data_IF_987339154904
#
_entry.id   IF_987339154904
#
_cell.length_a   1.000
_cell.length_b   1.000
_cell.length_c   1.000
_cell.angle_alpha   90.00
_cell.angle_beta   90.00
_cell.angle_gamma   90.00
#
_symmetry.space_group_name_H-M   'P 1'
#
loop_
_entity.id
_entity.type
_entity.pdbx_description
1 polymer ?
#
# COMPACT_ATOMS: atom_id res chain seq x y z
N UNK A 1 6.93 -5.11 25.43
CA UNK A 1 7.00 -5.64 24.73
C UNK A 1 7.41 -5.87 23.05
N UNK A 2 8.38 -6.21 22.69
CA UNK A 2 8.55 -6.04 20.96
C UNK A 2 8.08 -7.04 19.81
N UNK A 3 7.69 -6.16 18.92
CA UNK A 3 6.73 -6.91 17.78
C UNK A 3 7.59 -8.52 17.96
N UNK A 4 8.81 -8.36 17.61
CA UNK A 4 9.87 -9.62 17.63
C UNK A 4 9.53 -10.47 18.26
N UNK A 5 9.12 -10.22 19.77
CA UNK A 5 8.51 -11.17 20.63
C UNK A 5 7.72 -12.02 20.45
N UNK A 6 6.34 -11.17 19.59
CA UNK A 6 5.24 -11.81 19.37
C UNK A 6 5.15 -13.20 18.54
N UNK A 7 6.61 -13.21 17.51
CA UNK A 7 6.43 -13.94 16.53
C UNK A 7 7.57 -15.73 17.46
N UNK A 8 6.78 -16.92 16.82
CA UNK A 8 7.69 -18.09 17.25
C UNK A 8 9.11 -18.01 17.39
N UNK A 9 9.70 -18.78 18.26
CA UNK A 9 11.20 -19.16 18.25
C UNK A 9 12.17 -19.42 16.82
N UNK A 10 11.06 -19.94 16.66
CA UNK A 10 11.27 -21.31 14.98
C UNK A 10 11.13 -19.99 13.64
N UNK A 11 10.32 -18.94 13.94
CA UNK A 11 10.23 -17.95 12.78
C UNK A 11 11.36 -17.10 12.97
N UNK A 12 11.71 -16.44 13.91
CA UNK A 12 12.62 -15.76 14.52
C UNK A 12 14.11 -16.31 14.27
N UNK A 13 14.07 -17.56 14.52
CA UNK A 13 15.21 -18.30 13.92
C UNK A 13 15.36 -18.27 12.73
N UNK A 14 14.53 -18.81 11.61
CA UNK A 14 14.51 -19.12 10.02
C UNK A 14 14.87 -18.00 10.04
N UNK A 15 14.04 -16.65 10.10
CA UNK A 15 14.13 -15.54 9.55
C UNK A 15 15.71 -15.05 9.50
N UNK A 16 16.41 -15.14 10.54
CA UNK A 16 17.95 -15.24 10.93
C UNK A 16 18.70 -16.02 10.07
N UNK A 17 18.21 -17.16 10.13
CA UNK A 17 19.07 -17.81 9.20
C UNK A 17 19.07 -17.30 7.38
N UNK A 18 17.83 -17.41 7.28
CA UNK A 18 17.79 -16.45 5.76
C UNK A 18 18.86 -15.65 5.70
N UNK A 19 18.57 -14.31 6.47
CA UNK A 19 19.64 -13.42 6.56
C UNK A 19 20.99 -13.68 6.27
N UNK A 20 21.02 -14.61 7.58
CA UNK A 20 23.68 -15.49 7.33
C UNK A 20 22.93 -15.82 5.94
N UNK A 21 22.05 -16.57 5.66
CA UNK A 21 22.17 -17.75 4.28
C UNK A 21 22.60 -16.32 3.30
N UNK A 22 21.78 -15.20 3.20
CA UNK A 22 21.89 -14.66 1.86
C UNK A 22 23.13 -13.09 1.94
N UNK A 23 23.52 -12.98 3.70
CA UNK A 23 24.62 -11.97 3.69
C UNK A 23 25.99 -12.79 3.49
N UNK A 24 25.94 -14.63 3.57
CA UNK A 24 27.28 -15.14 3.30
C UNK A 24 27.41 -15.18 1.85
N UNK A 25 26.33 -14.58 1.06
CA UNK A 25 26.78 -14.51 -0.53
C UNK A 25 27.03 -13.25 -1.19
N UNK A 26 27.80 -12.28 -0.11
CA UNK A 26 28.36 -10.81 -0.53
C UNK A 26 29.31 -11.05 -1.22
N UNK A 27 30.25 -11.68 -1.64
CA UNK A 27 31.32 -11.79 -2.45
C UNK A 27 30.74 -12.17 -3.77
N UNK A 28 29.25 -12.54 -3.87
CA UNK A 28 28.69 -12.35 -5.49
C UNK A 28 28.57 -10.59 -5.65
N UNK A 29 28.28 -10.01 -5.21
CA UNK A 29 28.21 -8.01 -5.32
C UNK A 29 29.08 -7.51 -5.22
N UNK A 30 30.48 -7.93 -4.39
CA UNK A 30 31.89 -6.82 -4.21
C UNK A 30 32.58 -6.35 -5.71
N UNK A 31 32.82 -5.68 -6.03
CA UNK A 31 33.61 -5.46 -6.90
C UNK A 31 35.01 -4.72 -6.44
N UNK A 32 35.31 -4.22 -5.35
CA UNK A 32 36.49 -4.28 -4.71
C UNK A 32 36.78 -4.95 -3.52
N UNK A 33 38.00 -5.06 -3.11
CA UNK A 33 38.98 -5.54 -1.67
C UNK A 33 38.29 -3.81 -0.92
N UNK A 34 37.72 -4.38 0.47
CA UNK A 34 37.64 -3.86 1.57
C UNK A 34 37.02 -4.73 2.62
N UNK A 35 36.16 -3.65 3.85
CA UNK A 35 35.61 -4.36 4.94
C UNK A 35 35.00 -5.84 4.40
N UNK A 36 34.52 -6.85 5.21
CA UNK A 36 33.67 -7.97 5.20
C UNK A 36 32.67 -7.72 5.62
N UNK A 37 31.87 -6.58 5.22
CA UNK A 37 30.48 -5.91 5.70
C UNK A 37 29.42 -7.03 4.83
N UNK A 38 28.46 -7.97 5.54
CA UNK A 38 27.55 -8.70 4.57
C UNK A 38 26.67 -7.64 3.93
N UNK A 39 26.42 -8.21 2.51
CA UNK A 39 25.67 -7.40 1.57
C UNK A 39 23.78 -7.83 2.34
N UNK A 40 23.00 -6.93 2.43
CA UNK A 40 21.03 -7.53 2.54
C UNK A 40 20.88 -6.22 1.64
N UNK A 41 20.12 -6.72 0.76
CA UNK A 41 19.24 -5.99 -0.57
C UNK A 41 17.99 -5.94 0.44
N UNK A 42 17.35 -4.73 0.51
CA UNK A 42 16.05 -4.24 1.38
C UNK A 42 14.92 -4.97 0.24
N UNK A 43 14.59 -5.21 -0.54
CA UNK A 43 13.59 -6.18 -1.23
C UNK A 43 13.78 -7.85 -0.72
N UNK A 44 15.13 -8.11 -1.03
CA UNK A 44 15.28 -9.51 -0.41
C UNK A 44 14.44 -9.57 1.37
N UNK A 45 15.03 -8.19 1.97
CA UNK A 45 14.26 -8.43 3.66
C UNK A 45 13.35 -8.37 3.58
N UNK A 46 12.48 -8.04 2.79
CA UNK A 46 10.92 -7.47 2.40
C UNK A 46 10.46 -8.37 2.43
N UNK A 47 10.95 -9.81 1.63
CA UNK A 47 10.28 -10.71 0.89
C UNK A 47 10.24 -11.96 2.02
N UNK A 48 11.63 -11.96 2.09
CA UNK A 48 11.82 -13.02 3.39
C UNK A 48 11.13 -12.89 4.37
N UNK A 49 11.14 -11.23 5.45
CA UNK A 49 10.03 -11.05 6.35
C UNK A 49 8.37 -11.67 6.01
N UNK A 50 8.15 -10.93 5.08
CA UNK A 50 6.68 -11.52 4.74
C UNK A 50 6.35 -12.81 4.63
N UNK A 51 7.70 -13.68 4.29
CA UNK A 51 7.24 -15.27 4.17
C UNK A 51 7.16 -15.82 5.54
N UNK A 52 8.15 -15.15 6.30
CA UNK A 52 8.47 -16.08 7.20
C UNK A 52 7.48 -15.40 8.95
N UNK A 53 7.23 -14.70 8.58
CA UNK A 53 6.21 -14.26 9.41
C UNK A 53 4.73 -14.33 9.16
N UNK A 54 4.63 -14.80 8.00
CA UNK A 54 3.13 -14.71 7.18
C UNK A 54 2.57 -13.45 7.56
N UNK A 55 3.24 -12.15 7.12
CA UNK A 55 2.86 -10.86 7.14
C UNK A 55 2.27 -10.74 6.31
N UNK A 56 1.65 -10.06 5.59
CA UNK A 56 1.07 -9.24 4.43
C UNK A 56 2.33 -8.56 3.84
N UNK A 57 2.29 -8.20 2.32
CA UNK A 57 3.14 -7.36 1.73
C UNK A 57 1.94 -6.29 1.45
N UNK A 58 2.09 -5.15 1.92
CA UNK A 58 1.28 -4.01 2.09
C UNK A 58 1.78 -2.62 1.18
N UNK A 59 2.92 -2.83 0.61
CA UNK A 59 3.67 -1.70 -0.08
C UNK A 59 2.98 -1.94 -1.96
N UNK A 60 2.63 -0.61 -1.90
CA UNK A 60 1.51 -0.26 -3.15
C UNK A 60 2.57 0.73 -3.77
N UNK A 61 3.61 0.95 -4.07
CA UNK A 61 4.61 2.37 -3.90
C UNK A 61 4.16 3.67 -2.63
N UNK A 62 5.19 3.91 -2.55
CA UNK A 62 5.83 5.16 -1.34
C UNK A 62 4.64 4.85 -0.15
N UNK A 63 4.16 3.97 0.70
CA UNK A 63 3.20 3.79 1.49
C UNK A 63 3.91 4.12 2.73
N UNK A 64 3.79 4.20 4.13
CA UNK A 64 4.40 4.33 4.94
C UNK A 64 4.76 2.83 5.78
N UNK A 65 4.04 2.06 5.43
CA UNK A 65 4.53 0.51 5.87
C UNK A 65 4.79 -0.69 4.43
N UNK A 66 5.73 -1.26 4.94
CA UNK A 66 6.09 -2.61 3.87
C UNK A 66 5.45 -3.60 3.76
N UNK A 67 4.74 -3.69 5.45
CA UNK A 67 4.44 -4.95 5.73
C UNK A 67 3.41 -4.97 6.99
N UNK A 68 2.12 -5.63 7.10
CA UNK A 68 1.08 -5.88 7.98
C UNK A 68 1.35 -7.42 8.50
N UNK A 69 1.34 -6.91 9.79
CA UNK A 69 1.36 -8.46 10.58
C UNK A 69 0.29 -8.33 11.57
N UNK A 70 -0.76 -9.22 11.70
CA UNK A 70 -2.01 -9.73 12.55
C UNK A 70 -1.66 -10.65 13.45
N UNK A 71 -2.36 -10.33 14.75
CA UNK A 71 -2.10 -11.24 15.96
C UNK A 71 -3.77 -11.21 16.66
N UNK A 72 -4.01 -11.43 16.53
CA UNK A 72 -5.78 -11.85 16.74
C UNK A 72 -6.06 -10.75 16.42
N UNK A 73 -6.91 -9.36 17.15
CA UNK A 73 -7.65 -8.35 16.60
C UNK A 73 -6.29 -6.96 16.31
N UNK A 74 -4.97 -7.19 16.87
CA UNK A 74 -3.75 -6.39 16.99
C UNK A 74 -3.37 -6.45 15.36
N UNK A 75 -3.29 -5.27 14.99
CA UNK A 75 -2.87 -4.91 13.60
C UNK A 75 -1.77 -3.94 13.45
N UNK A 76 -0.34 -4.57 13.06
CA UNK A 76 0.85 -3.79 13.08
C UNK A 76 1.54 -3.58 11.74
N UNK A 77 1.62 -2.44 11.84
CA UNK A 77 2.30 -1.54 10.16
C UNK A 77 3.61 -1.82 11.01
N UNK A 78 4.44 -1.97 9.89
CA UNK A 78 5.58 -2.14 10.07
C UNK A 78 6.38 -1.87 8.84
N UNK A 79 7.20 -0.87 8.53
CA UNK A 79 8.59 -0.23 8.24
C UNK A 79 9.54 -1.30 8.06
N UNK A 80 10.12 -1.44 6.98
CA UNK A 80 11.31 -2.28 6.93
C UNK A 80 12.63 -1.49 6.17
N UNK A 81 13.93 -1.40 6.80
CA UNK A 81 14.55 -1.19 6.48
C UNK A 81 16.23 -2.12 6.70
N UNK A 82 17.25 -1.30 5.72
CA UNK A 82 18.53 -2.16 6.01
C UNK A 82 19.77 -1.19 5.49
N UNK A 83 20.39 -0.77 6.67
CA UNK A 83 21.67 0.17 6.07
C UNK A 83 23.21 -0.23 6.33
N UNK A 84 24.49 0.35 5.81
CA UNK A 84 25.70 0.27 6.00
C UNK A 84 25.69 0.89 7.73
N UNK A 85 26.44 0.41 8.98
CA UNK A 85 26.54 0.84 10.09
C UNK A 85 25.83 1.27 10.83
N UNK A 86 26.02 0.50 12.47
CA UNK A 86 25.17 0.60 13.47
C UNK A 86 25.20 1.85 14.31
N UNK A 87 26.15 2.86 13.33
CA UNK A 87 26.16 4.32 14.25
C UNK A 87 24.55 5.51 13.93
N UNK A 88 24.16 6.18 15.11
CA UNK A 88 23.49 7.24 14.64
C UNK A 88 23.13 7.63 13.12
N UNK A 89 21.70 7.25 12.28
CA UNK A 89 22.32 7.93 10.48
C UNK A 89 20.69 8.30 10.13
N UNK A 90 20.87 9.13 9.66
CA UNK A 90 19.54 9.78 8.32
C UNK A 90 19.33 8.54 7.54
N UNK A 91 18.03 8.02 7.48
CA UNK A 91 17.51 7.33 6.71
C UNK A 91 16.28 7.83 5.88
N UNK A 92 15.95 7.51 4.49
CA UNK A 92 15.03 8.22 4.00
C UNK A 92 13.51 7.20 4.43
N UNK A 93 12.09 7.94 5.16
CA UNK A 93 11.04 7.24 5.53
C UNK A 93 9.93 7.54 4.54
N UNK A 94 10.01 8.95 3.83
CA UNK A 94 8.53 9.05 3.04
C UNK A 94 9.17 10.22 1.61
N UNK A 95 8.69 9.82 0.64
CA UNK A 95 8.94 10.98 -1.08
C UNK A 95 8.11 11.70 -0.97
N UNK A 96 7.95 13.04 -0.83
CA UNK A 96 7.08 13.97 -1.30
C UNK A 96 7.06 14.94 -2.65
N UNK A 97 7.53 14.23 -3.02
CA UNK A 97 7.74 14.59 -4.78
C UNK A 97 6.12 15.41 -5.08
N UNK A 98 5.25 15.30 -4.90
CA UNK A 98 3.75 15.35 -5.53
C UNK A 98 3.60 16.71 -4.79
N UNK A 99 3.78 17.15 -3.68
CA UNK A 99 3.29 17.97 -2.65
C UNK A 99 4.95 19.46 -2.70
N UNK A 100 5.27 19.06 -3.83
CA UNK A 100 6.57 20.23 -3.77
C UNK A 100 6.26 21.12 -3.53
N UNK A 101 5.02 22.34 -4.34
CA UNK A 101 4.62 23.18 -4.54
C UNK A 101 4.27 23.61 -3.36
N UNK A 102 3.19 22.96 -2.65
CA UNK A 102 3.09 22.87 -1.72
C UNK A 102 4.01 23.62 -0.16
N UNK A 103 4.89 22.66 0.01
CA UNK A 103 6.14 22.63 0.49
C UNK A 103 7.09 24.09 -0.19
N UNK A 104 7.23 24.41 -1.23
CA UNK A 104 7.59 25.67 -1.76
C UNK A 104 6.75 26.94 -0.92
N UNK A 105 5.65 26.55 -1.19
CA UNK A 105 4.75 27.74 -0.69
C UNK A 105 4.60 28.42 0.79
N UNK A 106 4.76 27.41 1.38
CA UNK A 106 4.89 27.03 2.67
C UNK A 106 6.79 27.29 3.38
N UNK A 107 7.63 27.58 2.50
CA UNK A 107 8.68 27.85 2.58
C UNK A 107 8.78 28.99 2.39
N UNK A 108 8.10 30.09 1.68
CA UNK A 108 7.75 31.79 1.50
C UNK A 108 7.20 32.17 2.90
N UNK A 109 6.12 31.42 3.48
CA UNK A 109 5.89 31.58 4.82
C UNK A 109 6.40 31.41 6.34
N UNK A 110 7.68 31.01 5.88
CA UNK A 110 8.63 30.69 7.04
C UNK A 110 8.91 29.53 8.02
N UNK A 111 10.40 29.19 8.48
CA UNK A 111 11.38 27.96 8.95
C UNK A 111 10.22 27.03 9.49
N UNK A 112 9.03 27.65 10.76
CA UNK A 112 7.86 27.13 11.64
C UNK A 112 6.69 26.29 10.67
N UNK A 113 6.16 27.45 9.20
CA UNK A 113 5.22 26.73 8.39
C UNK A 113 6.05 25.79 7.65
N UNK A 114 7.18 26.06 7.18
CA UNK A 114 7.91 24.66 6.22
C UNK A 114 7.68 23.56 7.26
N UNK A 115 8.14 23.52 8.65
CA UNK A 115 8.57 22.54 9.18
C UNK A 115 7.04 21.73 9.39
N UNK A 116 5.94 22.92 9.50
CA UNK A 116 4.34 21.96 10.09
C UNK A 116 3.83 21.77 8.70
N UNK A 117 4.34 22.38 7.91
CA UNK A 117 3.69 21.62 6.42
C UNK A 117 4.08 20.36 5.85
N UNK A 118 5.45 20.06 6.02
CA UNK A 118 6.19 19.00 5.68
C UNK A 118 5.78 17.91 6.62
N UNK A 119 5.43 18.16 8.63
CA UNK A 119 5.17 17.10 9.57
C UNK A 119 3.66 16.65 8.90
N UNK A 120 2.44 18.19 8.28
CA UNK A 120 1.30 17.72 8.16
C UNK A 120 1.01 16.52 6.68
N UNK A 121 1.97 16.68 5.82
CA UNK A 121 1.69 16.07 4.38
C UNK A 121 2.03 14.12 5.02
N UNK A 122 3.12 14.39 5.86
CA UNK A 122 3.96 13.35 6.54
C UNK A 122 2.69 12.43 7.17
N UNK A 123 2.08 12.84 8.37
CA UNK A 123 1.43 12.60 8.91
C UNK A 123 -0.31 12.41 8.21
N UNK A 124 -0.39 13.02 7.37
CA UNK A 124 -2.06 12.66 6.46
C UNK A 124 -1.68 11.29 5.48
N UNK A 125 -0.55 11.12 5.27
CA UNK A 125 -0.12 10.21 4.53
C UNK A 125 -0.21 8.72 5.31
N UNK A 126 0.42 8.70 6.64
CA UNK A 126 0.54 7.72 7.61
C UNK A 126 -1.07 7.43 8.16
N UNK A 127 -1.75 8.35 8.71
CA UNK A 127 -3.03 7.90 8.71
C UNK A 127 -4.21 8.15 8.07
N UNK A 128 -3.51 8.20 6.58
CA UNK A 128 -4.39 7.49 5.36
C UNK A 128 -3.95 5.80 5.58
N UNK A 129 -2.97 5.26 6.09
CA UNK A 129 -2.50 3.95 5.70
C UNK A 129 -2.71 3.13 6.95
N UNK A 130 -3.01 3.80 7.84
CA UNK A 130 -3.43 3.52 9.21
C UNK A 130 -5.40 3.30 8.81
N UNK A 131 -5.90 3.67 8.18
CA UNK A 131 -7.55 3.29 7.56
C UNK A 131 -7.06 2.59 6.92
N UNK A 132 -6.63 2.52 5.93
CA UNK A 132 -6.23 1.61 4.65
C UNK A 132 -6.02 0.13 5.25
N UNK A 133 -5.46 -0.02 6.21
CA UNK A 133 -5.01 -1.44 6.78
C UNK A 133 -5.33 -1.17 8.17
N UNK A 134 -6.22 -0.75 8.50
CA UNK A 134 -6.55 -1.12 10.34
C UNK A 134 -5.60 -1.21 11.29
N UNK A 135 -4.95 -0.22 11.34
CA UNK A 135 -4.32 0.40 12.36
C UNK A 135 -4.33 1.15 13.68
N UNK A 136 -3.94 1.24 14.51
CA UNK A 136 -3.76 1.79 15.37
C UNK A 136 -2.67 2.96 15.52
N UNK A 137 -2.28 4.00 16.06
CA UNK A 137 -1.42 4.89 16.20
C UNK A 137 -0.17 4.23 17.05
N UNK A 138 -0.93 3.81 18.01
CA UNK A 138 0.56 3.17 18.59
C UNK A 138 0.98 1.89 18.44
N UNK A 139 0.68 0.89 17.19
CA UNK A 139 0.61 -0.05 16.62
C UNK A 139 1.96 -0.03 15.06
N UNK A 140 2.70 0.73 15.21
CA UNK A 140 3.36 1.23 13.68
C UNK A 140 5.08 1.15 14.49
N UNK A 141 5.60 0.63 13.53
CA UNK A 141 7.24 0.33 14.15
C UNK A 141 7.86 0.26 12.43
N UNK A 142 9.11 0.62 12.95
CA UNK A 142 10.40 -0.01 11.95
C UNK A 142 10.90 -1.06 12.83
N UNK A 143 10.92 -2.18 11.81
CA UNK A 143 12.20 -2.91 11.86
C UNK A 143 13.01 -3.14 10.89
N UNK A 144 14.45 -3.24 11.84
CA UNK A 144 15.36 -2.64 10.61
C UNK A 144 16.56 -3.39 10.53
N UNK A 145 17.75 -3.91 9.73
CA UNK A 145 19.24 -4.68 10.06
C UNK A 145 20.05 -3.54 9.82
N UNK A 146 21.17 -3.41 10.62
CA UNK A 146 21.96 -2.64 10.16
C UNK A 146 23.26 -3.67 9.92
N UNK A 147 24.16 -3.29 9.06
CA UNK A 147 25.26 -4.13 9.08
C UNK A 147 26.38 -3.48 9.43
N UNK A 148 27.25 -4.44 10.13
CA UNK A 148 28.55 -3.92 9.93
C UNK A 148 29.51 -5.10 9.89
N UNK A 149 31.31 -4.97 10.21
CA UNK A 149 31.82 -5.96 9.63
C UNK A 149 31.55 -7.09 10.28
N UNK A 150 31.47 -8.67 9.50
CA UNK A 150 31.06 -9.92 9.57
C UNK A 150 30.28 -10.01 10.76
N UNK A 151 28.99 -9.08 11.24
CA UNK A 151 27.64 -9.55 11.12
C UNK A 151 26.48 -8.36 11.04
N UNK A 152 25.27 -8.67 11.74
CA UNK A 152 23.90 -7.74 11.42
C UNK A 152 23.22 -7.80 12.61
N UNK A 153 22.72 -6.71 12.36
CA UNK A 153 22.15 -6.44 13.87
C UNK A 153 20.60 -6.06 13.49
N UNK A 154 19.89 -6.72 13.93
CA UNK A 154 18.50 -6.49 14.41
C UNK A 154 17.61 -5.48 14.87
N UNK A 155 16.49 -4.49 15.01
CA UNK A 155 16.20 -3.81 15.73
C UNK A 155 14.78 -2.92 15.26
N UNK A 156 14.15 -3.25 16.42
CA UNK A 156 12.86 -2.41 16.21
C UNK A 156 12.59 -1.12 16.99
N UNK A 157 12.15 -0.06 16.04
CA UNK A 157 11.76 1.45 16.97
C UNK A 157 10.53 1.64 16.43
N UNK A 158 9.74 2.96 17.16
CA UNK A 158 8.42 3.55 17.01
C UNK A 158 8.79 4.10 15.69
N UNK A 159 7.44 3.79 14.86
CA UNK A 159 7.30 4.57 13.84
C UNK A 159 5.82 5.66 14.01
N UNK A 160 6.35 7.04 15.02
CA UNK A 160 5.00 8.02 15.21
C UNK A 160 4.62 8.81 14.39
N UNK A 161 3.51 9.34 14.47
CA UNK A 161 3.02 10.30 13.75
C UNK A 161 4.12 11.81 14.03
N UNK A 162 4.54 12.62 13.70
CA UNK A 162 5.43 13.80 14.09
C UNK A 162 4.14 14.70 14.76
N UNK A 163 5.04 14.80 16.02
CA UNK A 163 4.12 15.40 16.89
C UNK A 163 4.47 17.64 16.44
N UNK A 164 3.60 17.75 16.16
CA UNK A 164 3.34 19.28 15.14
C UNK A 164 3.17 20.13 16.54
N UNK A 165 3.02 19.62 17.57
CA UNK A 165 2.77 20.90 18.18
C UNK A 165 4.07 21.29 19.22
N UNK A 166 5.04 20.23 19.01
CA UNK A 166 6.51 20.88 19.48
C UNK A 166 7.43 21.18 18.72
N UNK A 167 7.33 20.67 17.40
CA UNK A 167 8.72 20.99 16.68
C UNK A 167 9.38 22.11 17.51
N UNK A 168 10.70 22.31 16.75
CA UNK A 168 11.66 22.80 17.11
C UNK A 168 13.09 22.41 16.30
N UNK A 169 13.83 23.18 16.67
CA UNK A 169 15.66 23.52 16.01
C UNK A 169 15.43 23.48 14.48
N UNK A 170 15.02 24.17 14.30
CA UNK A 170 14.83 24.41 12.89
C UNK A 170 15.96 24.72 12.08
N UNK A 171 16.67 24.19 10.92
CA UNK A 171 18.00 24.35 10.48
C UNK A 171 17.57 24.17 9.33
N UNK A 172 18.44 25.25 8.23
CA UNK A 172 18.19 25.58 7.18
C UNK A 172 19.34 24.98 6.72
N UNK A 173 19.90 24.82 4.77
CA UNK A 173 20.71 24.64 4.28
C UNK A 173 20.33 25.10 2.78
N UNK A 174 21.65 25.19 1.95
CA UNK A 174 20.78 25.22 0.56
C UNK A 174 20.29 24.14 -0.30
N UNK A 175 19.90 22.84 0.61
CA UNK A 175 20.26 21.49 -0.38
C UNK A 175 19.32 20.90 0.76
N UNK A 176 18.66 21.21 2.28
CA UNK A 176 18.00 20.66 3.36
C UNK A 176 17.67 21.08 3.95
N UNK A 177 16.56 20.82 4.98
CA UNK A 177 15.79 21.74 6.07
C UNK A 177 15.60 20.66 7.21
N UNK A 178 16.40 21.18 8.42
CA UNK A 178 16.25 19.92 9.45
C UNK A 178 15.11 20.35 10.82
N UNK A 179 14.69 19.32 11.35
CA UNK A 179 13.87 20.15 12.15
C UNK A 179 13.98 18.64 13.97
N UNK A 180 13.19 18.98 15.28
CA UNK A 180 12.90 18.04 15.54
C UNK A 180 11.26 18.24 15.87
N UNK A 181 10.46 16.85 16.60
CA UNK A 181 9.16 17.21 17.25
C UNK A 181 9.40 17.13 18.86
N UNK A 182 10.66 16.90 19.65
CA UNK A 182 11.10 16.75 20.64
C UNK A 182 11.09 14.81 21.08
N UNK A 183 10.33 14.23 19.88
CA UNK A 183 10.54 12.60 19.55
C UNK A 183 11.68 12.10 19.08
N UNK A 184 12.06 12.84 17.61
CA UNK A 184 12.44 12.18 16.62
C UNK A 184 13.40 13.74 16.23
N UNK A 185 14.87 13.46 15.02
CA UNK A 185 15.11 14.22 14.47
C UNK A 185 14.97 13.93 12.87
N UNK A 186 14.50 14.85 12.37
CA UNK A 186 14.23 14.95 10.95
C UNK A 186 14.62 15.74 9.98
N UNK A 187 15.00 15.26 8.59
CA UNK A 187 15.17 16.43 7.66
C UNK A 187 14.56 15.94 5.98
N UNK A 188 14.48 17.21 5.61
CA UNK A 188 14.16 17.10 4.35
C UNK A 188 14.99 18.02 3.34
N UNK A 189 14.87 16.66 2.50
CA UNK A 189 16.00 17.32 1.15
C UNK A 189 14.98 18.03 0.37
N UNK A 190 15.34 19.16 -0.45
CA UNK A 190 14.88 19.56 -1.46
C UNK A 190 15.16 19.24 -2.97
N UNK A 191 15.80 18.30 -3.32
CA UNK A 191 16.25 18.00 -4.89
C UNK A 191 15.22 16.53 -5.10
N UNK A 192 15.10 15.76 -4.46
CA UNK A 192 13.72 15.13 -4.39
C UNK A 192 12.86 14.89 -3.79
N UNK A 193 12.41 15.63 -2.69
CA UNK A 193 11.62 16.22 -2.02
C UNK A 193 11.33 15.13 -0.88
N UNK A 194 12.46 14.67 -0.61
CA UNK A 194 12.68 13.37 0.64
C UNK A 194 12.08 13.69 2.34
N UNK A 195 11.44 12.78 3.21
CA UNK A 195 11.59 13.21 4.12
C UNK A 195 12.57 11.83 4.79
N UNK A 196 13.64 12.33 5.81
CA UNK A 196 14.59 11.62 6.42
C UNK A 196 14.55 11.75 8.07
N UNK A 197 14.24 10.29 8.55
CA UNK A 197 14.35 10.63 9.79
C UNK A 197 15.71 9.88 10.64
N UNK A 198 16.32 10.62 11.51
CA UNK A 198 17.59 10.00 12.26
C UNK A 198 16.83 8.43 13.21
N UNK A 199 17.85 7.52 12.72
CA UNK A 199 17.77 6.47 13.52
C UNK A 199 18.96 6.31 14.30
N UNK A 200 18.29 5.54 15.73
CA UNK A 200 19.55 5.24 17.03
C UNK A 200 19.47 4.50 17.85
N UNK A 201 20.43 3.65 18.33
CA UNK A 201 20.34 2.61 18.97
C UNK A 201 20.42 2.85 20.11
N UNK A 202 21.02 4.11 20.83
CA UNK A 202 20.84 4.53 22.15
C UNK A 202 19.49 5.26 22.33
N UNK A 203 18.43 5.79 21.37
CA UNK A 203 17.16 6.14 21.91
C UNK A 203 16.26 5.07 22.74
N UNK A 204 15.61 5.79 23.80
CA UNK A 204 14.80 4.92 24.53
C UNK A 204 13.22 3.97 24.39
N UNK A 205 12.90 4.73 22.31
CA UNK A 205 12.44 4.20 21.83
C UNK A 205 12.90 3.09 20.80
N UNK A 206 13.95 2.47 20.74
CA UNK A 206 14.63 1.67 20.08
C UNK A 206 15.19 0.60 20.80
N UNK A 207 14.99 -1.06 20.26
CA UNK A 207 15.32 -2.02 20.51
C UNK A 207 16.39 -2.60 19.99
N UNK A 208 17.07 -3.32 20.51
CA UNK A 208 18.10 -3.97 19.57
C UNK A 208 17.78 -5.49 20.35
N UNK A 209 17.22 -5.93 18.84
CA UNK A 209 16.90 -7.41 19.28
C UNK A 209 17.56 -8.72 19.13
N UNK A 210 18.60 -8.76 18.42
CA UNK A 210 19.70 -9.86 18.04
C UNK A 210 20.62 -9.12 17.61
N UNK A 211 21.92 -9.96 17.85
CA UNK A 211 23.34 -9.60 16.75
C UNK A 211 23.50 -11.08 16.83
N UNK A 212 23.87 -11.25 15.15
CA UNK A 212 24.69 -12.62 15.20
C UNK A 212 25.64 -12.52 13.88
N UNK A 213 26.82 -13.05 13.61
CA UNK A 213 27.39 -13.17 12.50
C UNK A 213 27.09 -13.52 11.20
N UNK A 214 28.01 -13.35 10.61
CA UNK A 214 28.00 -13.80 8.96
C UNK A 214 29.18 -14.34 8.46
N UNK A 215 29.04 -15.84 8.10
CA UNK A 215 30.37 -16.03 7.68
C UNK A 215 30.05 -15.80 6.11
N UNK A 216 30.73 -15.07 5.73
CA UNK A 216 31.04 -14.49 4.24
C UNK A 216 31.83 -16.08 3.66
N UNK A 217 31.26 -16.30 2.52
CA UNK A 217 31.67 -17.50 1.69
C UNK A 217 32.41 -16.94 0.67
N UNK A 218 34.01 -17.64 0.88
CA UNK A 218 34.37 -17.26 -0.49
C UNK A 218 34.80 -17.24 -1.49
N UNK A 219 33.53 -18.51 -1.72
CA UNK A 219 33.19 -18.85 -3.59
C UNK A 219 31.89 -18.74 -3.48
N UNK A 220 30.87 -18.17 -3.77
CA UNK A 220 29.66 -18.01 -3.23
C UNK A 220 29.41 -18.61 -4.51
N UNK A 221 29.59 -18.82 -6.16
CA UNK A 221 29.47 -19.04 -7.34
C UNK A 221 29.46 -20.48 -7.29
N UNK A 222 30.14 -20.92 -6.99
CA UNK A 222 30.25 -22.63 -6.69
C UNK A 222 29.42 -23.16 -5.65
N UNK A 223 29.04 -22.70 -4.75
CA UNK A 223 28.22 -22.76 -3.83
C UNK A 223 26.83 -22.57 -4.31
N UNK A 224 26.55 -21.65 -5.18
CA UNK A 224 24.96 -21.60 -5.61
C UNK A 224 25.03 -22.57 -6.91
N UNK A 225 26.11 -22.97 -7.76
CA UNK A 225 25.60 -24.07 -8.39
C UNK A 225 25.94 -25.33 -7.99
N UNK A 226 26.16 -25.57 -7.31
CA UNK A 226 26.31 -26.89 -6.52
C UNK A 226 24.87 -27.03 -5.62
N UNK A 227 24.23 -26.03 -5.32
CA UNK A 227 23.08 -26.06 -4.50
C UNK A 227 22.03 -26.29 -5.27
N UNK A 228 21.69 -25.19 -6.61
CA UNK A 228 21.28 -25.70 -7.56
C UNK A 228 21.26 -26.82 -8.51
N UNK A 229 22.67 -27.44 -8.88
CA UNK A 229 22.10 -28.96 -8.95
C UNK A 229 21.70 -29.76 -8.48
N UNK A 230 22.36 -29.63 -7.22
CA UNK A 230 21.50 -30.91 -6.37
C UNK A 230 20.11 -30.66 -6.12
N UNK A 231 19.07 -29.20 -6.40
CA UNK A 231 17.76 -29.47 -6.29
C UNK A 231 16.88 -29.38 -7.20
N UNK A 232 17.52 -29.62 -8.54
CA UNK A 232 16.69 -30.03 -9.68
C UNK A 232 16.40 -31.39 -10.07
N UNK A 233 17.12 -31.73 -9.86
CA UNK A 233 16.67 -33.48 -9.45
C UNK A 233 15.14 -33.67 -8.30
N UNK A 234 14.81 -32.84 -7.68
CA UNK A 234 13.85 -33.05 -6.78
C UNK A 234 13.18 -31.89 -7.22
N UNK A 235 12.97 -31.53 -8.29
CA UNK A 235 11.43 -29.88 -8.30
C UNK A 235 10.52 -30.66 -8.63
N UNK A 236 9.33 -30.72 -7.51
CA UNK A 236 8.10 -30.79 -7.71
C UNK A 236 7.85 -29.19 -8.70
N UNK A 237 7.29 -29.52 -9.45
CA UNK A 237 5.93 -28.36 -10.05
C UNK A 237 5.62 -27.50 -9.30
N UNK A 238 6.26 -26.22 -9.79
CA UNK A 238 5.94 -24.86 -9.01
C UNK A 238 3.92 -24.67 -8.66
N UNK A 239 3.12 -25.25 -7.43
CA UNK A 239 2.07 -24.46 -8.09
C UNK A 239 1.66 -23.18 -8.15
N UNK A 240 1.59 -22.54 -9.07
CA UNK A 240 1.33 -21.58 -9.90
C UNK A 240 0.23 -21.06 -8.45
N UNK A 241 0.12 -19.45 -8.04
CA UNK A 241 -0.31 -18.61 -7.23
C UNK A 241 -1.63 -19.08 -7.98
N UNK A 242 -2.83 -19.39 -7.05
CA UNK A 242 -4.40 -19.69 -7.42
C UNK A 242 -5.06 -18.81 -7.39
N UNK A 243 -4.59 -17.30 -8.06
CA UNK A 243 -5.05 -16.44 -8.21
C UNK A 243 -5.42 -15.77 -9.48
N UNK A 244 -6.14 -14.88 -9.68
CA UNK A 244 -7.07 -14.27 -10.87
C UNK A 244 -6.76 -12.61 -10.44
N UNK A 245 -6.08 -12.07 -11.13
CA UNK A 245 -5.84 -10.56 -10.79
C UNK A 245 -6.15 -9.67 -11.66
N UNK A 246 -6.64 -8.43 -11.69
CA UNK A 246 -7.05 -7.56 -12.88
C UNK A 246 -7.05 -6.13 -12.21
N UNK A 247 -7.00 -4.98 -12.83
CA UNK A 247 -7.06 -3.76 -12.35
C UNK A 247 -8.31 -2.29 -13.06
N UNK A 248 -8.67 -2.22 -12.22
CA UNK A 248 -9.90 -0.73 -12.54
C UNK A 248 -9.35 1.00 -12.42
N UNK A 249 -9.95 1.19 -13.30
CA UNK A 249 -9.64 2.73 -13.10
C UNK A 249 -10.76 3.49 -11.83
N UNK A 250 -10.41 4.26 -11.79
CA UNK A 250 -10.75 5.39 -10.85
C UNK A 250 -11.11 6.61 -11.80
N UNK A 251 -11.44 6.34 -12.83
CA UNK A 251 -11.86 7.60 -13.55
C UNK A 251 -12.36 7.06 -15.21
N UNK A 252 -12.91 7.93 -16.19
CA UNK A 252 -13.58 7.16 -16.89
C UNK A 252 -12.50 6.89 -18.15
N UNK A 253 -12.98 6.07 -18.86
CA UNK A 253 -11.83 4.94 -19.68
C UNK A 253 -11.90 5.62 -20.80
N UNK A 254 -12.96 6.60 -21.21
CA UNK A 254 -13.56 7.39 -22.50
C UNK A 254 -12.40 8.44 -22.66
N UNK A 255 -12.69 9.31 -21.59
CA UNK A 255 -12.02 10.80 -21.35
C UNK A 255 -10.95 11.22 -20.83
N UNK A 256 -10.61 9.91 -19.95
CA UNK A 256 -9.37 9.42 -19.59
C UNK A 256 -9.04 10.69 -17.54
N UNK A 257 -10.71 10.82 -17.39
CA UNK A 257 -10.82 12.12 -16.65
C UNK A 257 -11.93 11.38 -15.77
N UNK A 258 -12.06 11.95 -14.16
CA UNK A 258 -12.86 11.72 -13.29
C UNK A 258 -14.12 12.84 -13.95
N UNK A 259 -14.89 12.38 -14.32
CA UNK A 259 -16.30 12.64 -14.69
C UNK A 259 -17.29 13.27 -13.22
N UNK A 260 -17.84 14.88 -13.76
CA UNK A 260 -18.51 15.58 -12.88
C UNK A 260 -19.39 15.22 -11.81
N UNK A 261 -20.57 14.08 -12.85
CA UNK A 261 -21.19 13.82 -12.39
C UNK A 261 -21.55 12.31 -12.27
N UNK A 262 -20.78 11.86 -12.29
CA UNK A 262 -20.95 9.79 -12.33
C UNK A 262 -19.67 9.45 -11.63
N UNK A 263 -19.81 8.07 -11.86
CA UNK A 263 -18.18 7.67 -11.00
C UNK A 263 -18.01 7.87 -9.55
N UNK A 264 -16.72 8.10 -9.40
CA UNK A 264 -16.78 8.77 -8.18
C UNK A 264 -17.67 10.16 -7.76
N UNK A 265 -17.76 10.87 -8.68
CA UNK A 265 -18.52 12.15 -8.32
C UNK A 265 -19.86 11.80 -8.64
N UNK A 266 -20.20 10.95 -8.47
CA UNK A 266 -21.97 10.23 -8.71
C UNK A 266 -22.93 10.82 -7.23
N UNK A 267 -22.33 11.29 -6.28
CA UNK A 267 -22.94 12.22 -4.94
C UNK A 267 -23.31 13.57 -5.86
N UNK A 268 -22.33 13.84 -7.02
CA UNK A 268 -22.99 15.25 -7.51
C UNK A 268 -24.18 15.17 -8.61
N UNK A 269 -24.57 14.30 -9.35
CA UNK A 269 -26.11 14.28 -9.71
C UNK A 269 -26.89 14.83 -8.72
N UNK A 270 -28.22 14.55 -10.06
CA UNK A 270 -29.13 15.07 -9.50
C UNK A 270 -30.14 14.29 -8.33
N UNK A 271 -31.00 15.21 -7.85
CA UNK A 271 -31.43 14.01 -6.41
C UNK A 271 -32.45 12.82 -6.98
N UNK A 272 -32.11 11.81 -6.28
CA UNK A 272 -32.43 10.43 -6.99
C UNK A 272 -34.28 10.47 -7.11
N UNK A 273 -34.70 11.66 -6.18
CA UNK A 273 -36.37 11.76 -6.57
C UNK A 273 -36.78 13.13 -6.93
N UNK A 274 -37.35 13.45 -8.34
CA UNK A 274 -37.54 14.45 -8.98
C UNK A 274 -38.08 15.32 -7.85
N UNK A 275 -37.83 16.43 -8.42
CA UNK A 275 -38.22 17.46 -7.49
C UNK A 275 -37.67 18.00 -6.25
N UNK A 276 -37.28 17.01 -5.26
CA UNK A 276 -36.54 16.74 -4.21
C UNK A 276 -35.09 18.29 -4.38
N UNK A 277 -34.78 18.22 -3.24
CA UNK A 277 -33.74 19.35 -3.11
C UNK A 277 -32.54 18.49 -1.96
N UNK A 278 -32.80 17.36 -1.57
CA UNK A 278 -31.80 16.45 -0.93
C UNK A 278 -30.67 16.15 -1.68
N UNK A 279 -30.09 16.68 -1.48
CA UNK A 279 -28.30 16.23 -2.25
C UNK A 279 -28.31 14.73 -1.58
N UNK A 280 -27.60 13.84 -2.53
CA UNK A 280 -26.86 12.39 -2.62
C UNK A 280 -25.92 12.79 -1.34
N UNK A 281 -25.64 11.53 -0.71
CA UNK A 281 -24.21 11.14 0.48
C UNK A 281 -23.36 11.37 -0.68
N UNK A 282 -22.43 12.07 0.02
CA UNK A 282 -21.11 12.53 -0.32
C UNK A 282 -20.01 10.98 -1.07
N UNK A 283 -20.22 10.38 -0.28
CA UNK A 283 -19.81 8.70 -0.21
C UNK A 283 -20.81 7.98 -1.32
N UNK A 284 -21.63 8.51 -1.87
CA UNK A 284 -22.53 7.53 -3.00
C UNK A 284 -20.94 7.51 -4.19
N UNK A 285 -21.23 6.15 -4.32
CA UNK A 285 -19.98 6.40 -5.80
C UNK A 285 -20.17 4.75 -6.24
N UNK A 286 -19.78 4.97 -7.79
CA UNK A 286 -19.16 3.22 -8.37
C UNK A 286 -18.10 4.06 -8.96
N UNK A 287 -17.28 2.37 -8.49
CA UNK A 287 -15.62 2.20 -10.01
C UNK A 287 -16.01 1.76 -11.20
N UNK A 288 -15.91 2.74 -12.16
CA UNK A 288 -16.03 2.12 -13.81
C UNK A 288 -15.37 1.04 -14.19
N UNK A 289 -16.26 -0.15 -15.01
CA UNK A 289 -15.74 -0.69 -15.34
C UNK A 289 -16.20 -0.65 -16.73
N UNK A 290 -14.84 -0.30 -17.73
CA UNK A 290 -15.10 -0.04 -19.36
C UNK A 290 -15.68 -1.33 -19.84
N UNK A 291 -16.26 -1.12 -20.89
CA UNK A 291 -16.54 -2.61 -21.95
C UNK A 291 -15.55 -2.82 -22.63
N UNK A 292 -14.31 -2.07 -22.22
CA UNK A 292 -12.97 -3.06 -22.87
C UNK A 292 -11.96 -4.25 -22.03
N UNK A 293 -12.51 -3.67 -20.71
CA UNK A 293 -12.03 -4.31 -19.57
C UNK A 293 -13.21 -5.80 -19.59
N UNK A 294 -14.22 -5.54 -19.53
CA UNK A 294 -15.13 -6.60 -19.87
C UNK A 294 -14.57 -7.98 -21.31
N UNK A 295 -14.53 -7.27 -22.12
CA UNK A 295 -14.02 -7.98 -23.53
C UNK A 295 -12.41 -8.58 -23.37
N UNK A 296 -11.50 -8.13 -22.13
CA UNK A 296 -10.67 -8.61 -21.85
C UNK A 296 -10.58 -9.62 -21.08
N UNK A 297 -11.52 -9.37 -20.14
CA UNK A 297 -11.58 -10.31 -18.62
C UNK A 297 -12.57 -10.65 -18.83
N UNK A 298 -13.41 -11.20 -19.72
CA UNK A 298 -15.18 -11.82 -19.07
C UNK A 298 -15.59 -12.36 -17.92
N UNK A 299 -14.77 -12.79 -17.34
CA UNK A 299 -14.24 -13.99 -16.33
C UNK A 299 -14.43 -13.58 -15.04
N UNK A 300 -14.15 -12.36 -14.79
CA UNK A 300 -13.73 -11.65 -14.03
C UNK A 300 -14.74 -11.69 -12.88
N UNK A 301 -15.77 -11.25 -13.01
CA UNK A 301 -16.64 -11.34 -11.54
C UNK A 301 -17.93 -12.12 -11.77
N UNK A 302 -18.06 -12.93 -12.83
CA UNK A 302 -18.67 -14.38 -12.90
C UNK A 302 -17.78 -14.86 -14.25
N UNK A 303 -18.70 -16.60 -14.25
CA UNK A 303 -18.70 -17.13 -15.13
C UNK A 303 -19.06 -16.39 -16.57
N UNK A 304 -18.39 -15.38 -17.36
CA UNK A 304 -19.30 -15.21 -18.47
C UNK A 304 -19.90 -13.79 -18.15
N UNK A 305 -19.34 -12.47 -18.04
CA UNK A 305 -20.38 -11.34 -17.98
C UNK A 305 -21.18 -10.85 -18.94
N UNK A 306 -21.38 -11.23 -20.28
CA UNK A 306 -22.02 -10.82 -21.39
C UNK A 306 -22.94 -12.36 -21.37
N UNK A 307 -22.79 -13.53 -21.20
CA UNK A 307 -24.14 -14.47 -21.01
C UNK A 307 -24.81 -14.07 -19.75
N UNK A 308 -24.47 -13.87 -18.87
CA UNK A 308 -24.62 -13.22 -17.53
C UNK A 308 -26.12 -11.94 -18.37
N UNK A 309 -25.54 -10.65 -19.15
CA UNK A 309 -25.99 -9.76 -19.34
C UNK A 309 -27.48 -10.21 -20.11
N UNK A 310 -27.13 -10.80 -20.95
CA UNK A 310 -28.37 -11.42 -21.60
C UNK A 310 -29.28 -12.10 -21.11
N UNK A 311 -28.79 -13.37 -20.01
CA UNK A 311 -29.90 -13.83 -19.59
C UNK A 311 -30.71 -12.40 -18.32
N UNK A 312 -30.31 -11.85 -18.19
CA UNK A 312 -30.51 -10.89 -17.09
C UNK A 312 -31.89 -9.57 -17.67
N UNK A 313 -31.38 -9.84 -19.33
CA UNK A 313 -32.28 -8.74 -20.67
C UNK A 313 -33.33 -9.68 -20.47
N UNK A 314 -33.10 -11.01 -20.81
CA UNK A 314 -34.11 -12.29 -21.00
C UNK A 314 -35.22 -12.32 -19.32
N UNK A 315 -35.08 -12.04 -18.88
CA UNK A 315 -35.92 -12.35 -17.61
C UNK A 315 -36.80 -11.33 -17.22
N UNK A 316 -37.72 -12.72 -17.36
CA UNK A 316 -39.36 -11.90 -17.13
C UNK A 316 -40.17 -11.93 -15.69
N UNK A 317 -39.23 -12.28 -14.75
CA UNK A 317 -39.94 -12.75 -13.08
C UNK A 317 -39.46 -11.15 -12.89
N UNK A 318 -40.30 -11.09 -11.04
CA UNK A 318 -40.61 -9.70 -10.44
C UNK A 318 -39.25 -9.03 -10.57
N UNK A 319 -38.87 -7.88 -10.36
CA UNK A 319 -38.03 -7.28 -10.27
C UNK A 319 -37.17 -7.30 -8.87
N UNK A 320 -37.65 -8.13 -7.98
CA UNK A 320 -36.82 -8.10 -6.56
C UNK A 320 -36.26 -9.49 -7.72
N UNK A 321 -36.14 -10.17 -7.96
CA UNK A 321 -36.04 -11.70 -8.05
C UNK A 321 -34.93 -11.24 -9.38
N UNK A 322 -35.25 -10.33 -10.24
CA UNK A 322 -33.55 -10.37 -11.20
C UNK A 322 -32.54 -10.47 -10.79
N UNK A 323 -31.43 -11.29 -11.57
CA UNK A 323 -30.80 -11.83 -10.82
C UNK A 323 -28.95 -10.65 -10.92
N UNK A 324 -28.70 -10.39 -10.20
CA UNK A 324 -27.47 -9.81 -9.82
C UNK A 324 -26.02 -10.39 -9.99
N UNK A 325 -25.32 -9.99 -10.16
CA UNK A 325 -23.48 -10.24 -9.53
C UNK A 325 -23.11 -10.08 -8.52
N UNK A 326 -23.21 -10.65 -7.65
CA UNK A 326 -23.06 -10.01 -6.14
C UNK A 326 -21.70 -11.07 -5.52
N UNK A 327 -21.06 -10.33 -4.81
CA UNK A 327 -19.95 -10.55 -4.38
C UNK A 327 -19.51 -10.09 -2.67
N UNK A 328 -18.65 -10.27 -1.85
CA UNK A 328 -18.02 -9.99 -1.24
C UNK A 328 -16.24 -9.12 -1.42
N UNK A 329 -16.92 -7.43 -1.80
CA UNK A 329 -15.22 -6.64 -1.32
C UNK A 329 -14.81 -6.98 0.22
N UNK A 330 -13.14 -7.92 0.05
CA UNK A 330 -12.52 -7.79 1.11
C UNK A 330 -11.45 -7.14 1.21
N UNK A 331 -11.85 -5.95 2.43
CA UNK A 331 -10.54 -4.98 2.27
C UNK A 331 -9.56 -5.32 3.01
N UNK A 332 -8.12 -4.34 2.72
CA UNK A 332 -6.96 -4.42 3.65
C UNK A 332 -7.41 -4.44 5.13
N UNK A 333 -7.76 -3.61 5.30
CA UNK A 333 -8.52 -3.57 6.88
C UNK A 333 -8.88 -4.92 7.28
N UNK A 334 -9.49 -5.47 7.02
CA UNK A 334 -10.17 -6.84 6.91
C UNK A 334 -11.70 -6.71 6.76
N UNK A 335 -11.98 -5.33 6.88
CA UNK A 335 -13.54 -5.32 6.49
C UNK A 335 -14.00 -5.93 5.52
N UNK A 336 -14.96 -6.57 5.76
CA UNK A 336 -15.98 -7.37 4.18
C UNK A 336 -17.26 -6.41 3.58
N UNK A 337 -17.30 -6.02 2.72
CA UNK A 337 -18.57 -4.97 1.64
C UNK A 337 -19.27 -5.69 0.90
N UNK A 338 -20.30 -5.50 1.29
CA UNK A 338 -21.82 -6.44 0.19
C UNK A 338 -21.14 -5.75 -0.97
N UNK A 339 -21.04 -6.32 -1.83
CA UNK A 339 -20.49 -5.48 -3.45
C UNK A 339 -21.16 -6.35 -4.71
N UNK A 340 -21.77 -5.43 -5.95
CA UNK A 340 -22.61 -5.95 -6.69
C UNK A 340 -21.73 -5.13 -8.15
N UNK A 341 -21.63 -5.94 -9.43
CA UNK A 341 -21.57 -5.33 -10.97
C UNK A 341 -22.97 -5.17 -11.14
N UNK A 342 -23.26 -3.60 -11.67
CA UNK A 342 -24.60 -3.83 -11.79
C UNK A 342 -24.33 -2.08 -13.24
N UNK A 343 -25.48 -1.62 -13.40
CA UNK A 343 -25.90 -0.64 -14.17
C UNK A 343 -25.98 -1.05 -15.93
N UNK A 344 -26.36 -0.30 -17.13
CA UNK A 344 -26.33 -0.53 -18.16
C UNK A 344 -24.67 -1.11 -18.42
N UNK A 345 -25.14 -1.95 -19.44
CA UNK A 345 -23.79 -2.95 -19.52
C UNK A 345 -22.53 -3.78 -18.82
N UNK A 346 -23.23 -3.74 -17.59
CA UNK A 346 -22.66 -4.08 -16.13
C UNK A 346 -21.19 -3.30 -16.40
N UNK A 347 -21.42 -1.63 -16.22
CA UNK A 347 -20.51 -0.75 -16.06
C UNK A 347 -20.00 -0.25 -14.78
N UNK A 348 -21.10 -0.58 -13.36
CA UNK A 348 -20.30 -0.12 -12.40
C UNK A 348 -20.63 -0.85 -11.17
N UNK A 349 -18.72 -0.74 -10.22
CA UNK A 349 -18.77 -1.75 -9.43
C UNK A 349 -19.09 -0.80 -8.12
N UNK A 350 -20.15 -1.29 -7.30
CA UNK A 350 -20.56 -0.32 -6.00
C UNK A 350 -20.74 -1.62 -5.06
N UNK A 351 -21.03 -1.03 -3.72
CA UNK A 351 -21.46 -1.31 -2.50
C UNK A 351 -22.83 -1.38 -2.44
N UNK A 352 -23.33 -2.58 -1.56
CA UNK A 352 -25.04 -2.25 -1.45
C UNK A 352 -25.61 -3.67 -1.43
N UNK A 353 -26.35 -4.17 -0.13
CA UNK A 353 -26.71 -5.46 -0.02
C UNK A 353 -28.64 -4.98 0.32
N UNK A 354 -29.49 -5.91 0.24
CA UNK A 354 -30.78 -5.78 0.55
C UNK A 354 -30.89 -6.73 1.73
N UNK A 355 -30.25 -7.57 1.96
CA UNK A 355 -30.15 -7.99 3.77
C UNK A 355 -29.25 -8.14 4.30
N UNK A 356 -28.56 -7.27 4.05
CA UNK A 356 -27.40 -7.69 5.14
C UNK A 356 -27.32 -5.65 5.59
N UNK A 357 -26.68 -5.91 6.89
CA UNK A 357 -26.09 -4.65 7.99
C UNK A 357 -25.09 -4.11 8.48
N UNK A 358 -24.34 -3.18 8.46
CA UNK A 358 -23.46 -2.66 9.05
C UNK A 358 -23.34 -2.74 10.60
N UNK A 359 -22.44 -2.51 11.10
CA UNK A 359 -22.07 -2.50 12.64
C UNK A 359 -22.79 -1.66 13.36
N UNK A 360 -23.30 -0.60 12.82
CA UNK A 360 -24.53 0.84 13.76
C UNK A 360 -25.94 -0.21 12.75
N UNK A 361 -26.11 -1.15 12.75
CA UNK A 361 -27.44 -1.72 12.12
C UNK A 361 -27.86 -1.20 11.09
N UNK A 362 -27.23 -0.41 10.17
CA UNK A 362 -27.80 0.26 9.29
C UNK A 362 -27.18 -0.47 7.98
N UNK A 363 -28.18 -0.43 7.02
CA UNK A 363 -28.38 -1.51 5.60
C UNK A 363 -27.26 -0.96 4.85
N UNK A 364 -26.38 -1.77 4.68
CA UNK A 364 -25.36 -1.46 3.30
C UNK A 364 -25.87 -1.05 2.31
N UNK A 365 -25.60 0.53 2.03
CA UNK A 365 -26.12 1.20 0.67
C UNK A 365 -25.02 1.45 -0.19
N UNK A 366 -25.09 2.24 -1.06
CA UNK A 366 -23.87 2.84 -2.02
C UNK A 366 -22.81 3.25 -1.32
N UNK A 367 -23.29 3.69 -0.23
CA UNK A 367 -22.31 4.64 0.96
C UNK A 367 -21.00 3.89 0.78
N UNK A 368 -20.89 2.39 1.15
CA UNK A 368 -19.91 1.94 1.66
C UNK A 368 -18.73 1.76 1.35
N UNK A 369 -18.37 1.59 0.08
CA UNK A 369 -17.52 1.75 -1.03
C UNK A 369 -16.65 2.97 -1.23
N UNK A 370 -17.03 4.28 -0.95
CA UNK A 370 -17.17 5.61 -1.30
C UNK A 370 -16.84 5.91 0.16
N UNK A 371 -16.98 5.57 1.40
CA UNK A 371 -16.85 5.59 3.00
C UNK A 371 -15.16 5.24 2.77
N UNK A 372 -15.03 3.80 2.73
CA UNK A 372 -13.50 3.42 2.54
C UNK A 372 -13.10 4.04 1.32
N UNK A 373 -12.78 4.12 0.27
CA UNK A 373 -11.87 4.90 -0.60
C UNK A 373 -11.93 5.83 -0.64
N UNK A 374 -12.56 7.06 -0.94
CA UNK A 374 -12.45 8.44 -0.77
C UNK A 374 -12.58 9.04 0.23
N UNK A 375 -13.85 8.52 1.30
CA UNK A 375 -13.48 9.52 2.43
C UNK A 375 -12.15 9.11 3.42
N UNK A 376 -12.17 7.82 3.95
CA UNK A 376 -11.33 7.53 4.80
C UNK A 376 -9.99 7.05 4.77
N UNK A 377 -9.84 6.77 3.23
CA UNK A 377 -8.04 6.28 3.13
C UNK A 377 -7.68 7.47 2.12
N UNK A 378 -8.60 8.12 1.19
CA UNK A 378 -7.72 9.15 0.01
C UNK A 378 -8.38 10.53 1.05
N UNK A 379 -8.92 11.04 1.78
CA UNK A 379 -9.14 11.70 3.06
C UNK A 379 -9.63 13.06 2.11
N UNK A 380 -10.91 12.94 1.22
CA UNK A 380 -11.75 13.67 1.04
C UNK A 380 -12.41 14.31 1.58
N UNK A 381 -12.12 15.70 1.85
CA UNK A 381 -13.13 16.52 3.06
C UNK A 381 -13.61 17.28 1.99
N UNK A 382 -14.73 17.52 2.93
CA UNK A 382 -16.42 18.52 1.54
C UNK A 382 -16.48 18.01 0.53
N UNK A 383 -17.77 18.39 0.17
CA UNK A 383 -18.40 18.55 -1.27
C UNK A 383 -17.72 18.78 -2.35
N UNK A 384 -16.02 18.51 -2.30
CA UNK A 384 -15.02 18.80 -3.39
C UNK A 384 -15.33 17.95 -4.15
N UNK A 385 -15.53 18.33 -6.00
CA UNK A 385 -15.28 17.19 -7.12
C UNK A 385 -14.21 16.75 -7.12
N UNK A 386 -14.22 15.36 -7.40
CA UNK A 386 -12.92 14.22 -7.21
C UNK A 386 -12.00 14.64 -8.73
N UNK A 387 -11.22 15.15 -9.14
CA UNK A 387 -9.98 14.57 -10.47
C UNK A 387 -9.51 14.13 -10.41
N UNK A 388 -8.80 13.40 -11.74
CA UNK A 388 -8.20 12.67 -12.08
C UNK A 388 -6.61 13.27 -11.28
N UNK A 389 -6.14 14.50 -11.20
CA UNK A 389 -5.18 15.44 -10.87
C UNK A 389 -5.20 15.21 -9.34
N UNK A 390 -6.19 15.50 -8.48
CA UNK A 390 -6.76 14.96 -7.32
C UNK A 390 -6.08 13.44 -6.80
N UNK A 391 -6.39 11.96 -7.71
CA UNK A 391 -6.37 11.22 -7.42
C UNK A 391 -4.71 10.66 -7.13
N UNK A 392 -3.70 11.20 -8.12
CA UNK A 392 -2.33 11.35 -8.86
C UNK A 392 -2.28 12.09 -7.27
N UNK A 393 -2.41 13.26 -6.96
CA UNK A 393 -1.96 13.49 -6.11
C UNK A 393 -1.82 12.89 -4.92
N UNK A 394 -2.95 11.88 -4.55
CA UNK A 394 -2.94 11.20 -3.59
C UNK A 394 -2.34 9.84 -3.43
N UNK A 395 -1.52 9.45 -4.96
CA UNK A 395 -0.79 8.60 -5.95
C UNK A 395 -1.36 7.76 -5.48
N UNK A 396 -2.58 7.68 -6.63
CA UNK A 396 -3.35 6.39 -6.91
C UNK A 396 -4.25 6.86 -8.38
N UNK A 397 -4.66 6.46 -9.29
CA UNK A 397 -5.74 6.59 -10.50
C UNK A 397 -6.51 5.19 -10.76
N UNK A 398 -6.57 3.96 -9.47
CA UNK A 398 -6.84 2.57 -9.91
C UNK A 398 -6.64 2.14 -8.53
N UNK A 399 -7.46 1.06 -8.99
CA UNK A 399 -7.57 -0.25 -7.97
C UNK A 399 -7.22 -1.55 -8.44
N UNK A 400 -6.75 -2.40 -7.75
CA UNK A 400 -6.18 -3.59 -7.71
C UNK A 400 -7.38 -4.50 -7.02
N UNK A 401 -7.60 -5.41 -8.30
CA UNK A 401 -9.01 -6.29 -7.27
C UNK A 401 -7.93 -8.13 -7.46
N UNK A 402 -8.31 -9.19 -6.79
CA UNK A 402 -7.91 -10.27 -7.00
C UNK A 402 -8.65 -11.09 -6.41
N UNK A 403 -9.23 -12.29 -6.87
CA UNK A 403 -9.68 -13.56 -5.91
C UNK A 403 -9.46 -14.62 -6.35
N UNK A 404 -9.65 -15.63 -5.45
CA UNK A 404 -9.00 -17.15 -5.74
C UNK A 404 -9.46 -17.99 -7.23
N UNK A 405 -8.93 -18.44 -8.05
CA UNK A 405 -9.22 -18.87 -9.15
C UNK A 405 -11.09 -19.61 -8.84
N UNK A 406 -11.95 -19.77 -9.58
CA UNK A 406 -13.05 -20.53 -9.46
C UNK A 406 -13.85 -19.99 -8.43
N UNK A 407 -13.02 -19.33 -7.51
CA UNK A 407 -14.12 -18.35 -6.19
C UNK A 407 -14.39 -17.01 -6.40
N UNK A 408 -15.85 -17.23 -6.75
CA UNK A 408 -16.48 -15.39 -7.03
C UNK A 408 -17.26 -14.85 -5.99
N UNK A 409 -17.34 -15.68 -4.42
CA UNK A 409 -17.90 -15.39 -3.88
C UNK A 409 -17.35 -13.74 -2.90
N UNK A 410 -16.05 -14.21 -3.15
CA UNK A 410 -15.01 -13.14 -2.05
C UNK A 410 -13.91 -12.48 -3.50
N UNK A 411 -13.96 -11.00 -3.55
CA UNK A 411 -13.09 -10.30 -4.58
C UNK A 411 -12.28 -9.41 -3.33
N UNK A 412 -11.17 -9.42 -3.30
CA UNK A 412 -10.14 -8.62 -2.48
C UNK A 412 -9.61 -7.67 -3.28
N UNK A 413 -9.97 -6.02 -3.09
CA UNK A 413 -8.96 -4.80 -3.81
C UNK A 413 -8.53 -3.96 -2.73
N UNK A 414 -7.55 -3.27 -3.51
CA UNK A 414 -6.47 -2.27 -2.87
C UNK A 414 -6.76 -1.50 -3.89
N UNK A 415 -5.46 -0.08 -3.40
CA UNK A 415 -5.56 0.81 -4.40
C UNK A 415 -3.83 0.17 -5.27
N UNK A 416 -3.87 0.83 -6.28
CA UNK A 416 -2.76 0.13 -7.32
C UNK A 416 -1.76 1.62 -7.62
N UNK A 417 -0.51 1.29 -7.66
CA UNK A 417 0.23 2.53 -8.25
C UNK A 417 -0.50 3.50 -9.39
N UNK A 418 -0.28 4.21 -9.80
CA UNK A 418 -0.56 5.60 -10.91
C UNK A 418 -0.22 4.62 -12.33
N UNK A 419 -1.57 4.49 -13.12
CA UNK A 419 -1.14 4.10 -14.68
C UNK A 419 -1.49 2.34 -14.52
N UNK A 420 -1.35 1.62 -13.07
CA UNK A 420 -1.74 0.51 -13.29
C UNK A 420 -2.85 -0.27 -14.65
N UNK A 421 -3.95 0.79 -13.99
CA UNK A 421 -4.87 -0.19 -15.22
C UNK A 421 -4.43 -0.27 -16.64
N UNK A 422 -4.22 1.25 -16.99
CA UNK A 422 -3.70 1.23 -18.65
C UNK A 422 -2.46 0.01 -18.97
N UNK A 423 -1.18 -0.22 -18.37
CA UNK A 423 -0.40 -1.12 -18.43
C UNK A 423 -0.69 -2.45 -17.97
N UNK A 424 -1.88 -2.56 -17.60
CA UNK A 424 -2.49 -4.23 -17.62
C UNK A 424 -3.61 -4.56 -18.55
N UNK A 425 -4.04 -3.03 -19.25
CA UNK A 425 -5.03 -3.68 -20.41
C UNK A 425 -4.42 -3.37 -21.57
N UNK A 426 -2.60 -3.01 -21.76
CA UNK A 426 -1.83 -3.09 -22.57
C UNK A 426 -1.12 -4.53 -22.07
N UNK A 427 -0.94 -4.99 -21.26
CA UNK A 427 0.11 -6.29 -21.05
C UNK A 427 1.42 -5.78 -20.88
N UNK A 428 1.85 -4.56 -19.98
CA UNK A 428 2.98 -4.15 -19.40
C UNK A 428 3.13 -4.24 -17.94
N UNK A 429 4.60 -4.43 -17.83
CA UNK A 429 4.87 -4.04 -16.60
C UNK A 429 4.11 -3.13 -15.66
N UNK A 430 3.45 -3.65 -14.24
CA UNK A 430 2.96 -2.57 -13.55
C UNK A 430 3.98 -1.44 -13.10
N UNK A 431 3.50 -0.13 -13.24
CA UNK A 431 4.35 0.91 -12.44
C UNK A 431 4.74 0.74 -11.17
N UNK A 432 5.97 0.95 -11.15
CA UNK A 432 6.59 1.40 -9.72
C UNK A 432 5.93 3.17 -9.62
N UNK A 433 6.11 3.88 -8.26
CA UNK A 433 5.52 4.78 -8.55
C UNK A 433 6.25 5.96 -8.54
N UNK A 434 7.71 6.13 -8.84
CA UNK A 434 8.80 6.90 -8.79
C UNK A 434 9.22 7.09 -11.18
N UNK A 435 8.33 6.17 -11.39
CA UNK A 435 8.52 5.57 -13.04
C UNK A 435 7.13 6.70 -13.96
N UNK A 436 6.52 6.92 -13.29
CA UNK A 436 5.07 7.69 -14.13
C UNK A 436 5.19 9.44 -14.44
N UNK A 437 6.05 10.26 -13.27
CA UNK A 437 6.41 11.38 -13.03
C UNK A 437 7.83 11.56 -14.12
N UNK A 438 8.43 10.78 -14.56
CA UNK A 438 9.30 10.92 -15.48
C UNK A 438 9.20 10.82 -16.66
N UNK A 439 8.03 10.29 -17.51
CA UNK A 439 7.46 9.88 -18.59
C UNK A 439 6.83 11.14 -18.63
N UNK A 440 6.21 11.87 -18.35
CA UNK A 440 5.51 12.97 -18.80
C UNK A 440 6.08 14.72 -18.65
#
# INVERSE_FOLDING_TARGET
MSIWDKYSSEQRNEYIQFLQVYGALTNLFRQKQGDLIPYLDSKFQETVFAKIFNSQNVDIGNTPHDVLSVFGNDRIGIGLKTWLGSKPSFQKVMQLKRYQDDIKQSKELGLESLAFKISEIKNEKMKSDYVRLGLSEDKNIYHYVTRDEGKFIINECAYPLIDVDKLQNFILTPTAFSWSDGHKDYKFTFGDSQIWQKFDSSRNDTLILNKFDVKIIEDPFEFLLKSYMKLIGSAKEETKPDIVEVYLPLYSYKTKEVEEKSGLNAWNAAPKNKGSGTLRPINEVYIPIPREFHKKNPNFFINNIFDFENRRESFKGDKEDKPEVRFYLQLPNGKRIPSLVTQSNMKGLQSGSNTEYDENGKRFGQSALGQWLLVDVLGLKERQPVTREWLIKKGTDSVRLWRKKNDYSTIHIDFAPIGSFEAFMNGEPIPEEDEYLERK
#
